data_IF_089342269564
#
_entry.id   IF_089342269564
#
_cell.length_a   1.000
_cell.length_b   1.000
_cell.length_c   1.000
_cell.angle_alpha   90.00
_cell.angle_beta   90.00
_cell.angle_gamma   90.00
#
_symmetry.space_group_name_H-M   'P 1'
#
loop_
_entity.id
_entity.type
_entity.pdbx_description
1 polymer ?
#
# COMPACT_ATOMS: atom_id res chain seq x y z
N UNK A 1 -7.25 -25.80 -3.79
CA UNK A 1 -6.96 -25.40 -2.45
C UNK A 1 -7.56 -23.75 -1.37
N UNK A 2 -7.42 -22.50 -1.93
CA UNK A 2 -7.59 -21.59 -1.28
C UNK A 2 -9.49 -21.09 -2.36
N UNK A 3 -9.26 -21.20 -3.28
CA UNK A 3 -10.57 -20.99 -3.36
C UNK A 3 -11.98 -22.53 -3.45
N UNK A 4 -11.89 -23.43 -3.00
CA UNK A 4 -12.24 -24.69 -2.57
C UNK A 4 -12.14 -24.17 -0.57
N UNK A 5 -11.88 -24.03 -0.28
CA UNK A 5 -11.47 -24.21 1.24
C UNK A 5 -11.60 -22.82 1.82
N UNK A 6 -10.70 -22.01 1.47
CA UNK A 6 -10.61 -21.12 2.56
C UNK A 6 -11.62 -19.69 1.65
N UNK A 7 -12.22 -19.36 0.54
CA UNK A 7 -12.83 -19.09 0.30
C UNK A 7 -14.73 -18.85 0.86
N UNK A 8 -15.17 -20.71 0.75
CA UNK A 8 -16.13 -20.55 1.08
C UNK A 8 -16.75 -20.71 2.95
N UNK A 9 -14.99 -20.94 3.30
CA UNK A 9 -15.12 -20.95 5.14
C UNK A 9 -15.52 -19.24 5.76
N UNK A 10 -14.69 -18.36 4.41
CA UNK A 10 -14.72 -17.36 4.74
C UNK A 10 -16.20 -16.42 4.60
N UNK A 11 -16.65 -16.77 3.05
CA UNK A 11 -17.97 -16.67 2.83
C UNK A 11 -19.38 -17.09 4.46
N UNK A 12 -18.64 -17.92 4.67
CA UNK A 12 -19.75 -18.92 5.76
C UNK A 12 -19.77 -18.31 7.35
N UNK A 13 -18.29 -17.76 7.56
CA UNK A 13 -18.29 -16.68 8.49
C UNK A 13 -18.92 -15.60 8.68
N UNK A 14 -18.58 -14.93 8.01
CA UNK A 14 -19.24 -13.45 7.17
C UNK A 14 -20.91 -13.46 6.96
N UNK A 15 -21.04 -14.67 6.52
CA UNK A 15 -22.62 -14.52 6.47
C UNK A 15 -23.36 -15.01 7.67
N UNK A 16 -23.14 -15.26 8.26
CA UNK A 16 -23.63 -15.57 10.06
C UNK A 16 -23.32 -13.78 10.51
N UNK A 17 -23.17 -13.08 9.95
CA UNK A 17 -23.00 -11.83 11.01
C UNK A 17 -23.79 -10.74 10.03
N UNK A 18 -24.57 -11.15 8.48
CA UNK A 18 -25.26 -10.81 8.16
C UNK A 18 -24.15 -9.99 6.45
N UNK A 19 -22.64 -9.87 6.52
CA UNK A 19 -22.12 -9.41 5.50
C UNK A 19 -21.75 -10.12 4.21
N UNK A 20 -21.48 -9.82 2.82
CA UNK A 20 -20.76 -10.81 2.14
C UNK A 20 -19.33 -9.95 1.52
N UNK A 21 -18.74 -11.01 0.78
CA UNK A 21 -17.62 -10.19 0.05
C UNK A 21 -18.06 -9.89 -1.04
N UNK A 22 -17.06 -8.54 -1.35
CA UNK A 22 -17.15 -8.10 -3.00
C UNK A 22 -16.41 -8.75 -4.10
N UNK A 23 -17.39 -9.12 -5.02
CA UNK A 23 -16.17 -9.98 -5.53
C UNK A 23 -15.72 -9.15 -6.75
N UNK A 24 -15.92 -7.63 -6.46
CA UNK A 24 -15.02 -6.67 -7.23
C UNK A 24 -13.53 -6.12 -6.56
N UNK A 25 -14.02 -6.31 -5.03
CA UNK A 25 -12.60 -6.20 -4.35
C UNK A 25 -11.65 -7.28 -4.02
N UNK A 26 -12.39 -8.34 -4.05
CA UNK A 26 -11.41 -9.84 -3.96
C UNK A 26 -11.09 -10.75 -4.72
N UNK A 27 -9.74 -10.61 -4.68
CA UNK A 27 -9.52 -11.45 -5.86
C UNK A 27 -8.06 -12.27 -4.75
N UNK A 28 -7.93 -13.44 -5.95
CA UNK A 28 -7.18 -14.51 -5.37
C UNK A 28 -5.80 -14.05 -6.13
N UNK A 29 -4.82 -13.71 -5.75
CA UNK A 29 -2.88 -13.10 -6.38
C UNK A 29 -2.08 -14.66 -5.96
N UNK A 30 -1.06 -14.44 -7.28
CA UNK A 30 0.56 -15.00 -6.80
C UNK A 30 1.15 -14.27 -7.08
N UNK A 31 1.95 -13.43 -5.65
CA UNK A 31 2.98 -12.87 -5.77
C UNK A 31 3.93 -13.45 -6.20
N UNK A 32 4.50 -14.64 -6.18
CA UNK A 32 5.79 -15.29 -7.13
C UNK A 32 5.31 -15.18 -8.83
N UNK A 33 3.87 -14.87 -9.07
CA UNK A 33 3.53 -15.17 -10.42
C UNK A 33 4.22 -13.64 -11.06
N UNK A 34 4.19 -12.21 -10.43
CA UNK A 34 4.75 -11.30 -10.44
C UNK A 34 2.89 -10.21 -10.28
N UNK A 35 2.03 -10.94 -9.81
CA UNK A 35 1.10 -10.34 -9.03
C UNK A 35 1.59 -9.03 -8.18
N UNK A 36 0.90 -8.39 -8.01
CA UNK A 36 1.37 -6.92 -6.81
C UNK A 36 0.25 -6.84 -6.24
N UNK A 37 0.03 -6.96 -4.53
CA UNK A 37 -0.50 -7.29 -3.58
C UNK A 37 -0.86 -5.41 -3.19
N UNK A 38 -2.10 -4.99 -3.30
CA UNK A 38 -2.16 -3.69 -2.24
C UNK A 38 -2.91 -3.91 -1.69
N UNK A 39 -1.88 -3.33 -0.30
CA UNK A 39 -2.64 -3.87 1.19
C UNK A 39 -2.36 -2.30 1.99
N UNK A 40 -3.06 -1.73 2.75
CA UNK A 40 -2.56 -0.65 3.52
C UNK A 40 -2.21 0.36 2.87
N UNK A 41 -1.94 0.83 2.34
CA UNK A 41 -1.82 1.93 1.18
C UNK A 41 -0.12 1.45 0.48
N UNK A 42 0.38 0.17 0.88
CA UNK A 42 1.35 -0.48 0.19
C UNK A 42 1.65 -1.27 -0.69
N UNK A 43 2.29 -1.59 -1.66
CA UNK A 43 2.16 -2.29 -2.43
C UNK A 43 3.27 -3.07 -2.45
N UNK A 44 3.08 -4.57 -2.21
CA UNK A 44 3.89 -5.76 -2.25
C UNK A 44 4.52 -6.78 -3.51
N UNK A 45 5.31 -7.00 -3.49
CA UNK A 45 5.55 -7.33 -5.24
C UNK A 45 7.29 -8.58 -5.11
N UNK A 46 6.84 -9.62 -5.00
CA UNK A 46 7.86 -10.25 -5.26
C UNK A 46 9.05 -9.85 -6.06
N UNK A 47 10.39 -10.23 -5.96
CA UNK A 47 11.95 -10.42 -6.78
C UNK A 47 12.70 -10.94 -6.55
N UNK A 48 12.65 -11.90 -7.44
CA UNK A 48 13.97 -12.92 -7.65
C UNK A 48 15.39 -12.49 -7.55
N UNK A 49 15.52 -11.34 -7.94
CA UNK A 49 16.90 -10.78 -7.46
C UNK A 49 17.27 -9.26 -6.76
N UNK A 50 17.72 -9.45 -5.74
CA UNK A 50 17.68 -7.85 -4.72
C UNK A 50 18.68 -7.41 -5.10
N UNK A 51 17.70 -5.71 -5.42
CA UNK A 51 18.30 -4.27 -5.42
C UNK A 51 18.16 -3.78 -4.51
N UNK A 52 18.82 -3.03 -4.38
CA UNK A 52 19.28 -2.01 -3.08
C UNK A 52 17.82 -0.63 -3.21
N UNK A 53 17.16 -0.64 -4.14
CA UNK A 53 16.53 0.24 -4.51
C UNK A 53 14.84 0.54 -3.55
N UNK A 54 14.49 -0.85 -2.94
CA UNK A 54 13.40 -0.71 -2.34
C UNK A 54 13.59 -1.02 -0.54
N UNK A 55 12.91 -1.06 0.60
CA UNK A 55 13.04 -1.53 1.77
C UNK A 55 12.16 -3.16 1.15
N UNK A 56 13.31 -4.25 1.83
CA UNK A 56 12.60 -5.55 1.24
C UNK A 56 12.71 -6.00 2.79
N UNK A 57 11.79 -6.96 2.15
CA UNK A 57 11.73 -8.18 3.40
C UNK A 57 12.59 -9.41 3.01
N UNK A 58 13.45 -9.87 3.48
CA UNK A 58 14.02 -11.13 2.58
C UNK A 58 14.24 -12.29 3.77
N UNK A 59 14.00 -13.67 2.79
CA UNK A 59 13.95 -14.33 3.96
C UNK A 59 14.96 -15.37 3.75
N UNK A 60 15.58 -15.75 4.84
CA UNK A 60 17.07 -16.28 5.24
C UNK A 60 17.78 -17.32 4.08
N UNK A 61 19.30 -16.37 3.72
CA UNK A 61 19.64 -17.09 2.71
C UNK A 61 19.47 -16.82 1.05
N UNK A 62 18.73 -16.23 0.71
CA UNK A 62 18.04 -16.30 -0.73
C UNK A 62 18.28 -14.82 -1.42
N UNK A 63 18.48 -14.72 -2.81
CA UNK A 63 18.34 -13.25 -3.76
C UNK A 63 16.74 -13.19 -3.79
N UNK A 64 16.37 -14.05 -3.68
CA UNK A 64 14.48 -13.49 -3.30
C UNK A 64 14.30 -12.58 -2.32
N UNK A 65 13.49 -12.10 -2.10
CA UNK A 65 12.99 -10.94 -1.27
C UNK A 65 11.22 -10.38 -1.91
N UNK A 66 10.28 -9.81 -1.09
CA UNK A 66 9.42 -9.46 -1.25
C UNK A 66 10.00 -7.74 -1.03
N UNK A 67 9.30 -6.96 -2.14
CA UNK A 67 9.56 -5.63 -1.76
C UNK A 67 8.18 -5.03 -1.10
N UNK A 68 8.35 -3.62 -0.40
CA UNK A 68 7.45 -2.82 0.07
C UNK A 68 7.47 -1.70 -0.02
N UNK A 69 6.70 -1.01 -0.99
CA UNK A 69 6.84 0.26 -1.19
C UNK A 69 5.31 1.27 -1.02
N UNK A 70 5.10 2.39 -0.77
CA UNK A 70 4.25 3.37 -1.01
C UNK A 70 3.17 3.01 -2.28
N UNK A 71 1.88 2.83 -2.23
CA UNK A 71 1.50 2.62 -3.29
C UNK A 71 1.25 3.87 -4.20
N UNK A 72 1.40 4.50 -5.46
CA UNK A 72 1.65 5.25 -5.91
C UNK A 72 0.24 6.22 -6.02
N UNK A 73 -0.79 6.09 -5.92
CA UNK A 73 -2.19 6.73 -6.14
C UNK A 73 -1.97 7.54 -4.34
N UNK A 74 -1.38 7.17 -2.93
CA UNK A 74 -1.34 7.38 -1.50
C UNK A 74 -0.29 8.49 -1.60
N UNK A 75 1.30 7.92 -2.15
CA UNK A 75 2.23 9.00 -2.82
C UNK A 75 1.84 10.39 -3.50
N UNK A 76 0.88 10.32 -4.80
CA UNK A 76 0.61 11.46 -4.98
C UNK A 76 -0.40 12.14 -4.53
N UNK A 77 -1.43 11.72 -3.87
CA UNK A 77 -2.35 12.09 -2.80
C UNK A 77 -1.42 13.37 -1.54
N UNK A 78 -0.39 12.42 -1.44
CA UNK A 78 0.48 13.78 -0.33
C UNK A 78 0.55 14.38 -1.12
N UNK A 79 1.52 14.11 -2.14
CA UNK A 79 2.05 15.49 -2.56
C UNK A 79 1.32 16.22 -3.49
N UNK A 80 0.11 16.14 -3.36
CA UNK A 80 -1.02 17.09 -3.93
C UNK A 80 -1.55 17.85 -3.00
N UNK A 81 -1.46 17.21 -1.95
CA UNK A 81 -2.01 18.10 -0.63
C UNK A 81 -0.80 18.94 -0.09
N UNK A 82 0.29 18.80 -0.35
CA UNK A 82 1.37 19.68 -0.06
C UNK A 82 0.99 20.46 -0.91
N UNK A 83 1.13 20.37 -2.57
CA UNK A 83 1.28 21.13 -3.51
C UNK A 83 -0.41 22.47 -3.26
N UNK A 84 -1.39 21.71 -2.63
CA UNK A 84 -2.24 22.85 -2.40
C UNK A 84 -2.03 23.72 -0.80
N UNK A 85 -1.19 22.95 -0.44
CA UNK A 85 -1.04 24.10 0.91
C UNK A 85 0.02 25.11 0.40
N UNK A 86 0.89 24.90 -0.37
CA UNK A 86 1.58 25.77 -1.06
C UNK A 86 1.01 26.89 -1.55
N UNK A 87 0.33 26.63 -2.52
CA UNK A 87 -0.68 27.33 -3.64
C UNK A 87 -1.70 28.47 -2.35
N UNK A 88 -2.36 27.71 -1.48
CA UNK A 88 -3.22 28.50 -0.67
C UNK A 88 -2.29 29.42 0.27
N UNK A 89 -1.22 29.22 0.42
CA UNK A 89 -0.51 30.18 1.39
C UNK A 89 0.85 30.51 0.63
N UNK A 90 0.51 30.97 -0.31
CA UNK A 90 1.18 31.95 -1.10
C UNK A 90 1.61 33.14 -0.59
N UNK A 91 0.73 33.66 -0.08
CA UNK A 91 0.76 35.13 0.80
C UNK A 91 1.72 35.09 2.31
N UNK A 92 1.85 34.14 3.05
CA UNK A 92 2.40 33.53 3.91
C UNK A 92 3.64 33.73 4.58
N UNK A 93 3.85 34.04 5.53
CA UNK A 93 5.38 33.87 5.55
C UNK A 93 5.87 32.61 5.76
N UNK A 94 7.14 32.20 4.81
CA UNK A 94 7.62 31.02 4.25
C UNK A 94 8.02 30.13 6.02
N UNK A 95 8.14 30.66 7.02
CA UNK A 95 8.47 29.88 8.37
C UNK A 95 7.09 29.10 8.79
N UNK A 96 5.97 30.20 8.45
CA UNK A 96 4.46 29.50 8.80
C UNK A 96 4.14 28.52 8.05
N UNK A 97 4.00 28.76 7.16
CA UNK A 97 4.37 27.26 5.61
C UNK A 97 4.98 26.38 5.95
N UNK A 98 6.37 26.11 6.74
CA UNK A 98 7.05 25.28 6.65
C UNK A 98 7.03 24.49 7.76
N UNK A 99 6.44 25.10 8.96
CA UNK A 99 5.63 25.02 10.12
C UNK A 99 4.51 23.89 9.94
N UNK A 100 3.34 24.22 9.23
CA UNK A 100 2.51 23.60 8.66
C UNK A 100 2.58 22.65 7.50
N UNK A 101 3.99 22.58 6.81
CA UNK A 101 3.94 21.40 5.67
C UNK A 101 4.62 20.23 6.93
N UNK A 102 5.79 20.45 7.98
CA UNK A 102 6.45 19.45 8.87
C UNK A 102 5.59 18.54 9.68
N UNK A 103 4.54 18.87 10.33
CA UNK A 103 3.51 17.89 10.39
C UNK A 103 3.09 16.55 9.44
N UNK A 104 2.99 17.15 8.38
CA UNK A 104 2.06 16.24 6.84
C UNK A 104 3.07 15.17 6.11
N UNK A 105 5.06 15.91 6.55
CA UNK A 105 6.43 14.98 6.20
C UNK A 105 5.99 14.04 7.07
N UNK A 106 6.06 14.58 8.11
CA UNK A 106 6.62 13.31 9.55
C UNK A 106 5.58 12.88 9.93
N UNK A 107 4.16 12.82 10.08
CA UNK A 107 3.54 12.09 10.46
C UNK A 107 2.79 11.13 9.60
#
# INVERSE_FOLDING_TARGET
>A
MIEETIKPCVENFLKQRGLLLSDEKTKILSIRNGDKLNFLGYTFQYIGEISRKYKLFNYRQGREAIACYPQKGEYEAIVEKLREMFTKGYNSPSYSLIAQANPVIRG
#
